data_IF_707741951984
#
_entry.id   IF_707741951984
#
_cell.length_a   1.000
_cell.length_b   1.000
_cell.length_c   1.000
_cell.angle_alpha   90.00
_cell.angle_beta   90.00
_cell.angle_gamma   90.00
#
_symmetry.space_group_name_H-M   'P 1'
#
loop_
_entity.id
_entity.type
_entity.pdbx_description
1 polymer ?
#
# COMPACT_ATOMS: atom_id res chain seq x y z
N UNK A 1 -4.06 33.18 -7.11
CA UNK A 1 -3.38 33.10 -5.84
C UNK A 1 -2.76 33.77 -4.81
N UNK A 2 -3.21 35.22 -5.56
CA UNK A 2 -2.70 36.16 -4.67
C UNK A 2 -4.18 36.43 -3.66
N UNK A 3 -4.95 36.52 -4.25
CA UNK A 3 -6.46 36.79 -3.61
C UNK A 3 -6.30 35.77 -2.15
N UNK A 4 -5.64 34.23 -2.64
CA UNK A 4 -5.48 33.45 -1.07
C UNK A 4 -4.42 34.00 -0.27
N UNK A 5 -3.54 34.96 -0.78
CA UNK A 5 -2.35 35.49 -0.19
C UNK A 5 -3.00 36.58 0.75
N UNK A 6 -3.59 37.33 -0.05
CA UNK A 6 -4.32 38.91 0.47
C UNK A 6 -5.37 38.47 1.76
N UNK A 7 -5.80 37.38 1.29
CA UNK A 7 -6.69 36.56 2.55
C UNK A 7 -6.11 36.55 3.61
N UNK A 8 -4.93 35.16 3.40
CA UNK A 8 -3.94 34.70 4.53
C UNK A 8 -3.63 36.04 5.21
N UNK A 9 -3.27 36.96 4.89
CA UNK A 9 -2.69 38.45 6.02
C UNK A 9 -3.90 39.26 6.78
N UNK A 10 -5.14 38.89 6.03
CA UNK A 10 -6.35 39.67 6.64
C UNK A 10 -6.63 38.60 7.79
N UNK A 11 -6.61 37.08 7.47
CA UNK A 11 -7.00 36.05 8.42
C UNK A 11 -5.46 35.53 9.63
N UNK A 12 -4.61 36.51 9.20
CA UNK A 12 -3.48 36.59 10.18
C UNK A 12 -2.69 35.03 10.32
N UNK A 13 -2.69 34.71 8.97
CA UNK A 13 -1.69 33.06 8.61
C UNK A 13 -0.38 33.98 8.25
N UNK A 14 -0.07 35.06 7.89
CA UNK A 14 1.22 35.28 7.09
C UNK A 14 1.03 36.80 7.52
N UNK A 15 2.81 37.03 7.39
CA UNK A 15 2.90 39.11 6.98
C UNK A 15 3.17 39.41 5.69
N UNK A 16 2.63 40.73 5.88
CA UNK A 16 2.38 41.59 4.33
C UNK A 16 4.03 41.01 3.48
N UNK A 17 5.43 41.11 4.63
CA UNK A 17 6.46 40.75 4.32
C UNK A 17 6.43 39.69 3.53
N UNK A 18 6.06 38.48 4.33
CA UNK A 18 6.02 37.35 3.75
C UNK A 18 5.57 37.10 2.50
N UNK A 19 4.61 38.02 2.10
CA UNK A 19 3.47 37.26 0.98
C UNK A 19 4.19 38.58 -0.23
N UNK A 20 5.27 39.27 -0.53
CA UNK A 20 6.04 39.88 -1.11
C UNK A 20 6.83 39.29 -1.70
N UNK A 21 7.42 38.64 -0.70
CA UNK A 21 8.58 37.77 -1.63
C UNK A 21 7.89 36.37 -2.18
N UNK A 22 6.85 35.95 -2.24
CA UNK A 22 6.52 34.90 -2.69
C UNK A 22 5.76 35.11 -4.61
N UNK A 23 6.90 34.51 -5.37
CA UNK A 23 6.17 34.00 -6.50
C UNK A 23 5.81 32.95 -7.11
N UNK A 24 4.67 32.81 -7.30
CA UNK A 24 4.44 31.52 -8.24
C UNK A 24 5.00 31.59 -9.03
N UNK A 25 5.42 30.64 -10.25
CA UNK A 25 5.82 30.24 -11.01
C UNK A 25 4.74 29.54 -12.29
N UNK A 26 3.47 28.85 -11.50
CA UNK A 26 2.71 28.18 -11.88
C UNK A 26 1.47 27.73 -10.98
N UNK A 27 0.47 26.73 -11.26
CA UNK A 27 -0.66 26.17 -10.79
C UNK A 27 0.17 25.21 -9.39
N UNK A 28 -0.56 25.74 -8.56
CA UNK A 28 0.62 24.48 -7.02
C UNK A 28 -0.59 23.24 -6.90
N UNK A 29 -1.36 23.24 -7.83
CA UNK A 29 -2.48 22.17 -7.73
C UNK A 29 -2.51 21.74 -8.75
N UNK A 30 -2.63 21.07 -9.66
CA UNK A 30 -2.73 20.63 -11.55
C UNK A 30 -3.94 19.28 -11.16
N UNK A 31 -5.07 19.68 -11.89
CA UNK A 31 -5.85 18.75 -12.33
C UNK A 31 -5.47 18.11 -13.82
N UNK A 32 -4.35 17.60 -13.90
CA UNK A 32 -3.72 17.16 -15.23
C UNK A 32 -3.07 15.76 -14.24
N UNK A 33 -3.64 14.60 -15.13
CA UNK A 33 -3.18 13.07 -14.28
C UNK A 33 -2.62 12.26 -14.94
N UNK A 34 -1.72 11.55 -14.32
CA UNK A 34 -0.92 10.73 -15.01
C UNK A 34 -1.59 9.76 -15.25
N UNK A 35 -1.08 9.11 -16.77
CA UNK A 35 -1.55 8.33 -17.84
C UNK A 35 -0.86 7.00 -18.28
N UNK A 36 -1.33 5.84 -17.53
CA UNK A 36 -0.72 4.75 -18.10
C UNK A 36 -1.71 3.72 -18.71
N UNK A 37 -0.97 2.34 -19.65
CA UNK A 37 -2.23 1.98 -20.24
C UNK A 37 -1.35 0.89 -20.34
N UNK A 38 -2.28 -0.51 -19.93
CA UNK A 38 -1.57 -1.69 -19.51
C UNK A 38 -2.25 -2.64 -20.29
N UNK A 39 -1.64 -3.28 -21.53
CA UNK A 39 -2.51 -4.72 -21.54
C UNK A 39 -2.63 -5.37 -20.76
N UNK A 40 -3.81 -6.01 -20.31
CA UNK A 40 -4.15 -7.20 -19.76
C UNK A 40 -4.54 -8.33 -20.62
N UNK A 41 -3.16 -9.61 -19.61
CA UNK A 41 -3.06 -10.42 -19.86
C UNK A 41 -4.21 -11.21 -19.48
N UNK A 42 -3.82 -12.90 -19.86
CA UNK A 42 -4.70 -13.83 -19.66
C UNK A 42 -4.31 -14.48 -18.31
N UNK A 43 -3.38 -13.69 -18.03
CA UNK A 43 -3.07 -14.02 -16.50
C UNK A 43 -3.34 -13.04 -15.47
N UNK A 44 -3.81 -11.46 -15.78
CA UNK A 44 -4.57 -10.79 -14.94
C UNK A 44 -5.89 -11.46 -14.55
N UNK A 45 -5.81 -11.90 -13.01
CA UNK A 45 -7.34 -12.10 -12.56
C UNK A 45 -8.47 -11.26 -11.67
N UNK A 46 -7.62 -10.14 -11.35
CA UNK A 46 -8.43 -8.93 -11.13
C UNK A 46 -8.25 -7.63 -10.88
N UNK A 47 -8.69 -6.42 -10.89
CA UNK A 47 -7.93 -5.50 -10.78
C UNK A 47 -8.82 -4.36 -9.37
N UNK A 48 -7.69 -4.04 -8.61
CA UNK A 48 -8.15 -3.41 -7.32
C UNK A 48 -7.90 -2.09 -7.23
N UNK A 49 -8.42 -0.97 -7.09
CA UNK A 49 -8.97 -0.19 -6.98
C UNK A 49 -9.24 0.48 -5.29
N UNK A 50 -8.34 1.41 -4.94
CA UNK A 50 -8.95 2.01 -3.49
C UNK A 50 -8.75 3.24 -3.07
N UNK A 51 -9.25 4.29 -1.88
CA UNK A 51 -8.58 5.54 -1.55
C UNK A 51 -7.40 4.73 -0.46
N UNK A 52 -6.89 6.26 -0.24
CA UNK A 52 -5.60 6.10 0.80
C UNK A 52 -6.23 5.43 1.99
N UNK A 53 -7.40 5.99 2.72
CA UNK A 53 -7.82 5.41 3.58
C UNK A 53 -7.58 3.96 3.61
N UNK A 54 -7.74 3.09 2.63
CA UNK A 54 -7.22 1.79 2.57
C UNK A 54 -5.44 1.57 2.36
N UNK A 55 -5.13 2.02 1.94
CA UNK A 55 -3.44 2.00 1.21
C UNK A 55 -2.38 2.88 2.95
N UNK A 56 -3.21 3.82 3.55
CA UNK A 56 -2.53 4.02 4.75
C UNK A 56 -2.23 3.04 5.48
N UNK A 57 -3.01 1.84 5.36
CA UNK A 57 -2.90 0.74 6.33
C UNK A 57 -2.88 -0.77 6.29
N UNK A 58 -2.87 -1.25 4.73
CA UNK A 58 -2.15 -2.05 4.13
C UNK A 58 -1.91 -1.64 2.99
N UNK A 59 -0.44 -2.48 2.79
CA UNK A 59 0.13 -2.81 1.62
C UNK A 59 -0.38 -3.14 0.53
N UNK A 60 0.11 -2.92 -1.10
CA UNK A 60 -0.64 -3.75 -1.82
C UNK A 60 -0.12 -4.84 -1.91
N UNK A 61 0.58 -5.59 -1.64
CA UNK A 61 0.81 -7.05 -1.57
C UNK A 61 -0.02 -8.05 -0.84
N UNK A 62 -0.07 -6.99 0.31
CA UNK A 62 -1.09 -7.90 1.42
C UNK A 62 -2.79 -7.46 1.21
N UNK A 63 -2.97 -6.41 0.36
CA UNK A 63 -4.55 -6.55 0.07
C UNK A 63 -4.69 -7.50 -1.05
N UNK A 64 -3.81 -7.82 -2.16
CA UNK A 64 -3.90 -8.60 -3.27
C UNK A 64 -4.05 -9.56 -2.58
N UNK A 65 -3.45 -10.32 -1.84
CA UNK A 65 -3.46 -11.70 -0.59
C UNK A 65 -4.41 -11.88 0.07
N UNK A 66 -4.86 -11.11 0.65
CA UNK A 66 -6.32 -10.85 1.14
C UNK A 66 -7.63 -10.97 0.18
N UNK A 67 -7.57 -10.14 -1.38
CA UNK A 67 -8.38 -10.54 -2.00
C UNK A 67 -8.37 -12.00 -2.43
N UNK A 68 -7.31 -12.44 -2.97
CA UNK A 68 -7.31 -13.41 -3.25
C UNK A 68 -7.68 -14.69 -2.97
N UNK A 69 -7.32 -14.91 -1.09
CA UNK A 69 -8.03 -15.79 -0.07
C UNK A 69 -8.64 -15.50 0.32
N UNK A 70 -9.81 -14.63 0.30
CA UNK A 70 -11.78 -14.00 0.27
C UNK A 70 -11.85 -14.88 -1.03
N UNK A 71 -11.44 -14.39 -2.41
CA UNK A 71 -12.02 -14.98 -3.75
C UNK A 71 -11.83 -16.44 -3.63
N UNK A 72 -10.96 -17.62 -3.28
CA UNK A 72 -10.77 -18.71 -2.87
C UNK A 72 -11.80 -19.68 -2.07
N UNK A 73 -11.97 -18.72 -1.16
CA UNK A 73 -12.95 -19.48 -0.22
C UNK A 73 -14.18 -19.54 -0.70
N UNK A 74 -14.96 -18.45 -1.42
CA UNK A 74 -16.40 -18.16 -1.65
C UNK A 74 -16.33 -18.00 -3.14
N UNK A 75 -15.91 -17.15 -3.51
CA UNK A 75 -15.60 -16.72 -5.00
C UNK A 75 -16.45 -15.45 -5.48
N UNK A 76 -16.92 -14.99 -4.13
CA UNK A 76 -18.05 -14.02 -4.18
C UNK A 76 -17.09 -12.58 -4.17
N UNK A 77 -16.86 -11.89 -5.22
CA UNK A 77 -15.71 -10.37 -5.11
C UNK A 77 -16.53 -9.28 -4.51
N UNK A 78 -17.97 -9.15 -3.68
CA UNK A 78 -18.73 -8.51 -3.05
C UNK A 78 -18.18 -8.52 -1.45
N UNK A 79 -18.44 -9.50 -1.35
CA UNK A 79 -17.92 -10.09 0.16
C UNK A 79 -16.32 -10.10 0.18
N UNK A 80 -15.76 -10.22 -0.93
CA UNK A 80 -14.55 -10.00 -0.73
C UNK A 80 -13.77 -8.53 -0.33
N UNK A 81 -14.51 -7.69 -0.89
CA UNK A 81 -14.68 -6.08 -1.14
C UNK A 81 -15.12 -5.78 0.25
N UNK A 82 -16.04 -5.85 0.54
CA UNK A 82 -16.68 -5.88 2.41
C UNK A 82 -15.69 -6.07 2.87
N UNK A 83 -14.95 -7.63 3.22
CA UNK A 83 -14.04 -7.94 3.85
C UNK A 83 -13.20 -6.73 3.93
N UNK A 84 -12.39 -6.74 2.94
CA UNK A 84 -11.05 -5.59 2.58
C UNK A 84 -11.44 -4.21 3.49
N UNK A 85 -12.42 -3.47 3.19
CA UNK A 85 -12.54 -2.59 3.81
C UNK A 85 -13.02 -2.98 5.02
N UNK A 86 -13.43 -3.74 5.98
CA UNK A 86 -13.72 -3.67 6.89
C UNK A 86 -12.26 -4.62 7.90
N UNK A 87 -11.41 -4.98 7.33
CA UNK A 87 -9.91 -4.70 7.87
C UNK A 87 -9.26 -3.46 7.75
N UNK A 88 -9.24 -2.82 7.12
CA UNK A 88 -8.91 -1.71 6.94
C UNK A 88 -9.17 -0.43 8.29
N UNK A 89 -10.70 -0.63 8.39
CA UNK A 89 -11.67 -0.16 9.45
C UNK A 89 -10.39 -1.03 10.86
N UNK A 90 -10.86 -2.21 11.04
CA UNK A 90 -10.29 -2.67 12.22
C UNK A 90 -8.45 -2.71 12.48
N UNK A 91 -8.07 -2.44 11.41
CA UNK A 91 -6.29 -1.66 11.93
C UNK A 91 -6.38 -0.24 12.06
N UNK A 92 -7.76 0.59 12.05
CA UNK A 92 -7.73 1.67 12.44
C UNK A 92 -7.42 3.19 12.08
N UNK A 93 -8.23 2.60 10.66
CA UNK A 93 -8.15 3.87 9.34
C UNK A 93 -9.46 4.61 10.31
N UNK A 94 -8.62 5.59 10.00
CA UNK A 94 -9.74 7.05 10.46
C UNK A 94 -10.31 8.11 9.07
N UNK A 95 -10.06 7.78 7.88
CA UNK A 95 -10.70 8.16 6.99
C UNK A 95 -11.94 7.22 6.37
N UNK A 96 -12.25 8.00 4.98
CA UNK A 96 -13.33 7.37 4.12
C UNK A 96 -12.48 6.09 3.63
N UNK A 97 -13.18 4.55 3.50
CA UNK A 97 -12.62 3.86 2.61
C UNK A 97 -13.43 3.40 1.81
N UNK A 98 -12.63 3.80 0.27
CA UNK A 98 -13.58 3.33 -0.69
C UNK A 98 -12.62 2.52 -1.53
N UNK A 99 -13.16 1.68 -1.94
CA UNK A 99 -12.82 0.00 -3.00
C UNK A 99 -13.50 -0.40 -3.96
N UNK A 100 -13.01 -1.01 -5.30
CA UNK A 100 -13.40 -1.40 -6.43
C UNK A 100 -12.55 -2.22 -6.65
N UNK A 101 -13.16 -3.47 -6.75
CA UNK A 101 -12.71 -4.54 -6.76
C UNK A 101 -13.47 -5.25 -8.58
N UNK A 102 -12.68 -5.15 -9.45
CA UNK A 102 -13.21 -5.82 -10.54
C UNK A 102 -12.52 -7.43 -11.48
N UNK A 103 -13.38 -7.95 -11.18
CA UNK A 103 -12.78 -9.62 -11.51
C UNK A 103 -12.93 -10.04 -12.70
N UNK A 104 -11.90 -10.36 -13.43
CA UNK A 104 -11.94 -10.30 -14.85
C UNK A 104 -12.53 -11.78 -15.23
N UNK A 105 -12.53 -12.16 -14.18
CA UNK A 105 -13.67 -13.90 -14.53
C UNK A 105 -12.74 -15.00 -15.35
N UNK A 106 -11.19 -14.69 -15.42
CA UNK A 106 -10.52 -15.49 -16.15
C UNK A 106 -9.96 -16.39 -15.32
N UNK A 107 -9.83 -16.48 -13.93
CA UNK A 107 -9.90 -17.01 -12.97
C UNK A 107 -11.21 -18.05 -12.30
N UNK A 108 -10.84 -19.31 -12.46
CA UNK A 108 -10.89 -19.92 -11.28
C UNK A 108 -10.76 -20.38 -9.72
N UNK A 109 -11.47 -18.89 -8.96
CA UNK A 109 -11.01 -19.18 -8.07
C UNK A 109 -10.68 -20.11 -6.77
N UNK A 110 -11.63 -21.48 -7.11
CA UNK A 110 -11.80 -22.66 -5.97
C UNK A 110 -10.90 -23.70 -6.45
N UNK A 111 -10.02 -23.59 -7.63
CA UNK A 111 -9.38 -24.50 -8.55
C UNK A 111 -7.66 -23.91 -7.72
N UNK A 112 -7.41 -22.13 -7.86
CA UNK A 112 -6.51 -22.37 -7.27
C UNK A 112 -5.29 -22.76 -6.43
N UNK A 113 -4.00 -23.17 -6.58
CA UNK A 113 -3.81 -23.93 -5.31
C UNK A 113 -3.44 -22.97 -4.31
N UNK A 114 -3.14 -23.06 -3.22
CA UNK A 114 -2.76 -22.10 -2.24
C UNK A 114 -0.83 -21.81 -2.28
N UNK A 115 -0.36 -20.42 -2.03
CA UNK A 115 0.73 -19.96 -2.44
C UNK A 115 1.26 -20.93 -1.42
N UNK A 116 2.81 -21.26 -1.97
CA UNK A 116 3.44 -22.16 -0.87
C UNK A 116 4.43 -20.90 -0.37
N UNK A 117 3.96 -20.37 0.83
CA UNK A 117 4.32 -19.51 1.83
C UNK A 117 5.79 -20.48 2.24
N UNK A 118 7.24 -20.54 2.02
CA UNK A 118 7.89 -21.36 1.89
C UNK A 118 8.39 -21.09 3.50
N UNK A 119 7.44 -20.88 4.31
CA UNK A 119 7.57 -20.21 5.89
C UNK A 119 9.05 -21.51 6.89
N UNK A 120 8.83 -22.70 5.85
CA UNK A 120 10.34 -23.85 6.33
C UNK A 120 11.86 -22.92 5.61
N UNK A 121 11.62 -22.23 4.48
CA UNK A 121 12.82 -21.92 4.29
C UNK A 121 13.15 -20.64 4.80
N UNK A 122 12.03 -19.73 5.01
CA UNK A 122 12.24 -18.14 5.93
C UNK A 122 13.00 -18.36 6.98
N UNK A 123 12.06 -19.40 7.68
CA UNK A 123 12.35 -20.12 9.33
C UNK A 123 14.13 -20.76 8.89
N UNK A 124 14.35 -21.56 7.91
CA UNK A 124 15.56 -22.12 8.02
C UNK A 124 16.93 -21.09 7.41
N UNK A 125 16.65 -20.10 6.69
CA UNK A 125 17.07 -18.79 6.81
C UNK A 125 17.77 -18.63 7.91
N UNK A 126 16.66 -17.58 8.54
CA UNK A 126 16.85 -17.06 9.65
C UNK A 126 17.45 -17.78 10.87
N UNK A 127 17.40 -19.18 10.76
CA UNK A 127 18.04 -20.20 11.53
C UNK A 127 19.42 -19.45 11.44
N UNK A 128 19.72 -20.03 10.16
CA UNK A 128 21.29 -20.23 9.63
C UNK A 128 21.93 -18.85 9.69
N UNK A 129 21.63 -17.63 9.37
CA UNK A 129 21.87 -16.33 9.61
C UNK A 129 22.27 -16.29 11.19
N UNK A 130 21.17 -16.47 12.03
CA UNK A 130 21.46 -15.95 13.18
C UNK A 130 22.87 -16.86 13.83
N UNK A 131 22.92 -18.53 13.40
CA UNK A 131 23.92 -19.54 13.65
C UNK A 131 25.42 -19.11 12.96
N UNK A 132 25.24 -18.60 11.92
CA UNK A 132 26.62 -18.22 11.45
C UNK A 132 27.54 -16.50 12.06
N UNK A 133 26.21 -15.88 12.24
CA UNK A 133 26.78 -14.56 13.30
C UNK A 133 27.19 -15.36 14.67
N UNK A 134 26.38 -15.75 15.66
CA UNK A 134 26.48 -16.27 16.88
C UNK A 134 27.96 -16.80 17.05
N UNK A 135 28.61 -17.52 15.79
CA UNK A 135 29.41 -18.43 15.62
C UNK A 135 30.80 -17.19 15.54
N UNK A 136 30.48 -16.32 14.68
CA UNK A 136 31.71 -15.09 14.16
C UNK A 136 31.86 -14.78 15.30
N UNK A 137 30.96 -13.75 16.59
CA UNK A 137 31.07 -13.21 17.17
C UNK A 137 31.55 -14.19 18.24
N UNK A 138 31.47 -15.39 18.87
CA UNK A 138 31.46 -15.91 19.30
C UNK A 138 33.29 -16.40 18.90
N UNK A 139 34.08 -16.65 18.10
CA UNK A 139 35.25 -16.91 17.12
C UNK A 139 35.99 -15.32 17.44
N UNK A 140 35.33 -14.54 17.27
CA UNK A 140 36.06 -13.49 17.30
C UNK A 140 36.46 -12.92 18.84
N UNK A 141 35.33 -13.53 19.87
CA UNK A 141 35.71 -13.22 21.28
C UNK A 141 36.93 -14.02 21.80
N UNK A 142 37.61 -14.99 20.94
CA UNK A 142 38.52 -15.95 21.42
C UNK A 142 39.74 -15.27 21.24
N UNK A 143 39.72 -14.34 20.06
CA UNK A 143 41.24 -13.49 19.80
C UNK A 143 42.03 -13.01 20.41
N UNK A 144 42.74 -12.81 20.81
CA UNK A 144 43.50 -11.95 22.07
C UNK A 144 43.90 -10.70 21.03
N UNK A 145 43.60 -10.03 21.95
CA UNK A 145 43.94 -8.47 21.18
C UNK A 145 45.62 -8.39 21.02
#
# INVERSE_FOLDING_TARGET
MERMLEKGVEEGRWSQKFISRIQFNGDLVAASPDIFQLALGSDAEFLLLASDGLWDYMNSLDAVAFVRNQLRQHGDVQIACEALGQAALNQGSQDNVSIVIADLGHTDWQSLPLPQQNILYELGQAFATIGIVSVGIWMTSQLPL
#
